data_IF_121036691078
#
_entry.id   IF_121036691078
#
_cell.length_a   1.000
_cell.length_b   1.000
_cell.length_c   1.000
_cell.angle_alpha   90.00
_cell.angle_beta   90.00
_cell.angle_gamma   90.00
#
_symmetry.space_group_name_H-M   'P 1'
#
loop_
_entity.id
_entity.type
_entity.pdbx_description
1 polymer ?
#
# COMPACT_ATOMS: atom_id res chain seq x y z
N UNK A 1 20.90 18.20 -33.92
CA UNK A 1 19.98 18.10 -32.80
C UNK A 1 19.79 17.30 -32.64
N UNK A 2 19.87 15.98 -31.66
CA UNK A 2 19.71 15.14 -31.29
C UNK A 2 18.57 15.32 -30.13
N UNK A 3 17.93 14.76 -30.57
CA UNK A 3 16.17 14.81 -29.46
C UNK A 3 16.27 13.67 -28.42
N UNK A 4 16.25 14.04 -27.01
CA UNK A 4 16.70 13.30 -26.20
C UNK A 4 15.30 12.73 -25.48
N UNK A 5 14.63 11.91 -25.92
CA UNK A 5 13.61 11.05 -25.40
C UNK A 5 13.55 11.65 -23.70
N UNK A 6 12.61 11.93 -23.38
CA UNK A 6 12.38 11.58 -21.30
C UNK A 6 11.41 10.61 -21.14
N UNK A 7 12.23 9.65 -21.08
CA UNK A 7 11.24 7.85 -20.43
C UNK A 7 12.40 7.54 -19.94
N UNK A 8 13.61 8.10 -19.31
CA UNK A 8 14.40 6.83 -19.00
C UNK A 8 14.76 7.39 -17.52
N UNK A 9 14.39 8.55 -16.73
CA UNK A 9 14.26 8.80 -15.34
C UNK A 9 13.56 8.22 -14.39
N UNK A 10 12.08 7.14 -14.65
CA UNK A 10 11.33 6.65 -14.04
C UNK A 10 11.81 4.94 -13.76
N UNK A 11 12.53 4.50 -14.92
CA UNK A 11 13.20 3.06 -14.33
C UNK A 11 13.82 2.93 -13.43
N UNK A 12 14.60 3.85 -14.10
CA UNK A 12 16.43 4.25 -12.64
C UNK A 12 15.84 4.47 -11.48
N UNK A 13 14.97 4.40 -11.34
CA UNK A 13 14.16 4.62 -9.63
C UNK A 13 13.65 3.43 -8.88
N UNK A 14 13.37 2.43 -9.97
CA UNK A 14 12.89 1.62 -9.04
C UNK A 14 13.75 0.51 -8.68
N UNK A 15 14.89 0.63 -9.63
CA UNK A 15 16.12 -0.10 -9.08
C UNK A 15 17.07 0.01 -8.21
N UNK A 16 16.68 1.09 -7.31
CA UNK A 16 17.11 1.78 -6.59
C UNK A 16 16.11 2.31 -4.99
N UNK A 17 15.38 1.54 -5.21
CA UNK A 17 14.74 1.74 -3.75
C UNK A 17 15.11 1.01 -2.91
N UNK A 18 15.90 1.09 -1.51
CA UNK A 18 16.45 0.20 -0.55
C UNK A 18 15.36 -1.00 -0.40
N UNK A 19 15.41 -2.09 -0.22
CA UNK A 19 14.93 -3.20 0.44
C UNK A 19 13.98 -2.63 1.70
N UNK A 20 12.49 -2.20 1.10
CA UNK A 20 11.66 -1.75 1.99
C UNK A 20 11.13 -2.85 2.58
N UNK A 21 11.29 -3.93 2.45
CA UNK A 21 10.97 -4.97 3.03
C UNK A 21 12.40 -5.51 4.17
N UNK A 22 13.00 -5.31 4.01
CA UNK A 22 13.98 -6.30 4.70
C UNK A 22 13.76 -5.31 6.14
N UNK A 23 13.98 -7.01 6.74
CA UNK A 23 13.28 -6.47 8.66
C UNK A 23 12.09 -6.71 9.19
N UNK A 24 11.25 -6.73 7.65
CA UNK A 24 9.80 -7.20 7.47
C UNK A 24 9.97 -8.69 8.10
N UNK A 25 8.62 -9.22 8.49
CA UNK A 25 8.48 -10.77 8.46
C UNK A 25 8.00 -10.96 6.59
N UNK A 26 8.42 -12.06 5.99
CA UNK A 26 7.97 -12.74 5.45
C UNK A 26 6.35 -12.75 4.51
N UNK A 27 5.44 -12.69 5.93
CA UNK A 27 4.29 -12.44 5.87
C UNK A 27 3.71 -10.90 5.26
N UNK A 28 4.57 -10.12 6.39
CA UNK A 28 4.12 -8.73 6.00
C UNK A 28 5.13 -7.79 4.58
N UNK A 29 6.00 -8.69 4.49
CA UNK A 29 6.19 -8.32 2.77
C UNK A 29 5.67 -8.48 1.71
N UNK A 30 4.55 -10.05 1.81
CA UNK A 30 4.12 -10.35 1.27
C UNK A 30 2.69 -9.66 0.64
N UNK A 31 2.42 -9.45 2.01
CA UNK A 31 1.39 -8.28 2.01
C UNK A 31 1.52 -7.02 1.52
N UNK A 32 2.74 -6.38 1.73
CA UNK A 32 2.96 -5.24 1.26
C UNK A 32 3.51 -5.33 -0.39
N UNK A 33 3.64 -6.12 -0.72
CA UNK A 33 3.78 -6.51 -1.85
C UNK A 33 2.54 -6.84 -2.96
N UNK A 34 1.76 -7.41 -2.65
CA UNK A 34 0.51 -7.29 -2.81
C UNK A 34 -0.13 -6.27 -2.96
N UNK A 35 -0.17 -5.26 -1.75
CA UNK A 35 -0.75 -4.12 -1.53
C UNK A 35 -0.13 -2.76 -2.74
N UNK A 36 0.48 -3.44 -3.47
CA UNK A 36 2.11 -2.49 -4.40
C UNK A 36 1.20 -2.65 -6.10
N UNK A 37 0.88 -4.14 -5.93
CA UNK A 37 0.13 -5.09 -6.97
C UNK A 37 -1.08 -3.82 -7.13
N UNK A 38 -1.91 -3.88 -6.27
CA UNK A 38 -3.20 -3.31 -5.96
C UNK A 38 -2.70 -1.48 -6.50
N UNK A 39 -2.46 -0.95 -6.06
CA UNK A 39 -2.50 0.19 -6.19
C UNK A 39 -1.95 0.40 -7.83
N UNK A 40 -0.74 -0.30 -8.34
CA UNK A 40 -0.65 -0.24 -9.86
C UNK A 40 -2.08 -0.06 -10.65
N UNK A 41 -2.70 -1.40 -10.16
CA UNK A 41 -4.00 -1.83 -11.15
C UNK A 41 -5.20 -0.85 -10.97
N UNK A 42 -5.36 -0.46 -9.65
CA UNK A 42 -6.35 0.90 -9.28
C UNK A 42 -5.69 2.40 -9.74
N UNK A 43 -4.90 2.56 -10.33
CA UNK A 43 -4.21 3.80 -11.09
C UNK A 43 -3.23 4.56 -10.07
N UNK A 44 -3.30 4.57 -8.81
CA UNK A 44 -2.71 5.28 -7.89
C UNK A 44 -1.36 4.96 -7.83
N UNK A 45 -0.99 6.16 -7.88
CA UNK A 45 1.05 7.00 -7.92
C UNK A 45 1.28 6.73 -6.32
N UNK A 46 0.47 5.84 -5.17
CA UNK A 46 1.34 5.88 -4.33
C UNK A 46 0.30 4.63 -3.53
N UNK A 47 1.12 3.48 -2.83
CA UNK A 47 0.73 2.72 -1.80
C UNK A 47 0.42 3.36 -0.37
N UNK A 48 -1.15 3.11 -0.03
CA UNK A 48 -1.57 3.80 1.38
C UNK A 48 -2.32 2.78 2.15
N UNK A 49 -3.02 3.18 2.85
CA UNK A 49 -3.91 2.07 4.00
C UNK A 49 -4.52 1.65 3.83
N UNK A 50 -5.67 2.38 2.33
CA UNK A 50 -6.88 1.63 2.04
C UNK A 50 -6.35 -0.05 1.13
N UNK A 51 -5.11 0.15 0.51
CA UNK A 51 -4.72 -0.92 -0.42
C UNK A 51 -3.52 -1.59 0.32
N UNK A 52 -3.24 -1.06 2.01
CA UNK A 52 -2.60 -2.47 2.88
C UNK A 52 -3.84 -2.86 3.63
N UNK A 53 -4.82 -2.38 3.64
CA UNK A 53 -6.08 -3.36 4.33
C UNK A 53 -7.12 -4.08 3.70
N UNK A 54 -7.09 -3.69 2.06
CA UNK A 54 -7.92 -4.28 1.54
C UNK A 54 -6.89 -5.84 1.15
N UNK A 55 -5.58 -5.67 1.06
CA UNK A 55 -4.89 -6.44 1.21
C UNK A 55 -5.10 -8.38 2.32
N UNK A 56 -4.56 -6.92 3.52
CA UNK A 56 -5.24 -7.59 5.09
C UNK A 56 -6.46 -8.63 5.22
N UNK A 57 -7.26 -7.98 4.51
CA UNK A 57 -8.68 -8.15 5.14
C UNK A 57 -9.08 -9.94 3.93
N UNK A 58 -8.13 -9.54 2.77
CA UNK A 58 -7.71 -11.13 2.24
C UNK A 58 -7.08 -12.13 1.88
N UNK A 59 -6.16 -11.68 2.62
CA UNK A 59 -5.06 -12.69 3.08
C UNK A 59 -5.31 -13.24 4.41
N UNK A 60 -5.99 -12.69 5.18
CA UNK A 60 -5.50 -13.33 6.81
C UNK A 60 -7.66 -13.29 7.17
N UNK A 61 -7.73 -14.46 7.75
CA UNK A 61 -9.03 -14.93 8.58
C UNK A 61 -9.51 -13.98 9.85
N UNK A 62 -7.69 -13.89 10.75
CA UNK A 62 -7.58 -13.06 12.16
C UNK A 62 -7.95 -11.46 12.46
N UNK A 63 -7.14 -10.95 10.75
CA UNK A 63 -7.85 -9.66 10.41
C UNK A 63 -9.28 -9.52 10.13
N UNK A 64 -9.66 -9.78 9.23
CA UNK A 64 -11.45 -10.11 9.07
C UNK A 64 -11.98 -10.52 10.84
N UNK A 65 -11.88 -11.41 11.44
CA UNK A 65 -12.25 -11.27 12.80
C UNK A 65 -11.91 -9.99 13.57
N UNK A 66 -10.67 -9.77 13.63
CA UNK A 66 -10.65 -8.60 14.43
C UNK A 66 -11.48 -7.24 13.94
N UNK A 67 -11.68 -6.91 12.70
CA UNK A 67 -12.60 -5.66 12.37
C UNK A 67 -14.13 -6.16 13.14
N UNK A 68 -14.34 -7.29 12.80
CA UNK A 68 -15.68 -7.70 13.69
C UNK A 68 -16.81 -8.68 12.74
N UNK A 69 -18.08 -8.85 13.17
CA UNK A 69 -19.03 -9.41 12.47
C UNK A 69 -19.20 -8.77 10.54
N UNK A 70 -19.66 -10.21 10.03
CA UNK A 70 -19.89 -10.02 8.34
C UNK A 70 -20.93 -8.25 7.84
N UNK A 71 -21.45 -7.83 8.86
CA UNK A 71 -21.93 -6.53 8.42
C UNK A 71 -20.89 -5.39 8.71
N UNK A 72 -20.50 -5.50 9.38
CA UNK A 72 -18.63 -4.26 9.16
C UNK A 72 -18.18 -4.85 8.44
N UNK A 73 -17.67 -5.98 7.95
CA UNK A 73 -16.96 -6.26 6.82
C UNK A 73 -17.19 -5.66 5.37
N UNK A 74 -18.38 -6.74 5.91
CA UNK A 74 -19.04 -5.93 4.06
C UNK A 74 -19.01 -4.20 3.67
N UNK A 75 -19.74 -3.76 5.32
CA UNK A 75 -19.86 -1.75 4.71
C UNK A 75 -17.91 -1.65 4.98
N UNK A 76 -17.28 -1.74 5.43
CA UNK A 76 -15.75 -1.57 5.12
C UNK A 76 -15.16 -1.85 3.64
N UNK A 77 -15.61 -3.08 3.00
CA UNK A 77 -15.07 -3.86 1.45
C UNK A 77 -16.27 -2.48 0.49
N UNK A 78 -17.44 -2.29 1.46
CA UNK A 78 -17.84 -1.44 0.19
C UNK A 78 -16.87 0.44 -0.04
N UNK A 79 -17.23 0.75 0.98
CA UNK A 79 -15.97 1.77 1.49
C UNK A 79 -14.35 1.74 0.84
N UNK A 80 -13.80 0.41 0.80
CA UNK A 80 -12.59 0.62 0.15
C UNK A 80 -13.18 0.29 -1.37
N UNK A 81 -13.56 -0.95 -2.10
CA UNK A 81 -14.26 -0.36 -3.56
C UNK A 81 -14.67 1.17 -3.86
N UNK A 82 -15.35 1.46 -3.09
CA UNK A 82 -15.49 2.91 -3.54
C UNK A 82 -14.74 4.23 -4.03
N UNK A 83 -13.23 3.76 -2.63
CA UNK A 83 -12.04 4.61 -2.80
C UNK A 83 -11.32 3.83 -4.10
N UNK A 84 -11.81 2.42 -3.92
CA UNK A 84 -10.96 2.22 -5.84
C UNK A 84 -11.64 2.71 -7.27
N UNK A 85 -12.68 2.67 -7.21
CA UNK A 85 -13.19 3.37 -8.27
C UNK A 85 -13.46 5.17 -8.56
N UNK A 86 -12.57 5.44 -7.75
CA UNK A 86 -12.24 7.21 -8.13
C UNK A 86 -13.62 7.95 -6.91
N UNK A 87 -14.40 7.22 -6.24
CA UNK A 87 -15.30 7.67 -5.24
C UNK A 87 -14.60 8.30 -4.10
N UNK A 88 -13.92 9.64 -4.16
CA UNK A 88 -12.89 10.61 -3.45
C UNK A 88 -11.79 10.70 -4.15
N UNK A 89 -11.61 11.49 -5.36
CA UNK A 89 -10.40 12.14 -5.88
C UNK A 89 -9.63 12.96 -4.75
N UNK A 90 -9.83 13.43 -4.08
CA UNK A 90 -8.98 14.51 -3.09
C UNK A 90 -8.08 12.89 -2.93
N UNK A 91 -7.91 12.01 -3.02
CA UNK A 91 -6.96 10.93 -2.58
C UNK A 91 -6.41 10.31 -3.05
N UNK A 92 -6.39 10.83 -4.71
CA UNK A 92 -5.56 10.07 -5.25
C UNK A 92 -3.95 10.34 -6.21
N UNK A 93 -3.99 11.88 -5.15
CA UNK A 93 -2.12 12.08 -5.26
C UNK A 93 -2.16 13.16 -3.78
N UNK A 94 -2.32 12.57 -3.04
CA UNK A 94 -2.46 13.26 -1.48
C UNK A 94 -1.44 12.44 -0.76
N UNK A 95 -0.11 12.07 -0.63
CA UNK A 95 0.34 11.35 0.27
C UNK A 95 -0.42 11.29 2.19
N UNK A 96 -0.42 9.99 2.29
CA UNK A 96 -1.10 9.30 3.64
C UNK A 96 -0.32 9.83 4.52
N UNK A 97 -0.53 11.04 5.40
CA UNK A 97 0.11 11.55 6.86
C UNK A 97 -0.75 10.89 7.59
N UNK A 98 0.45 9.78 8.15
CA UNK A 98 0.12 9.41 9.55
C UNK A 98 -0.02 10.20 10.73
N UNK A 99 0.34 11.60 10.47
CA UNK A 99 0.31 12.62 11.89
C UNK A 99 1.42 12.23 12.28
N UNK A 100 0.66 11.93 13.88
CA UNK A 100 1.41 11.97 15.34
C UNK A 100 1.92 10.47 15.36
N UNK A 101 1.57 9.78 14.58
CA UNK A 101 1.93 7.99 15.03
C UNK A 101 3.49 7.90 15.07
N UNK A 102 3.78 7.05 15.98
CA UNK A 102 5.58 6.94 15.81
C UNK A 102 5.66 5.77 14.51
N UNK A 103 6.75 6.96 13.89
CA UNK A 103 7.45 5.49 12.50
C UNK A 103 7.96 4.57 13.42
N UNK A 104 7.75 3.42 12.69
CA UNK A 104 8.11 1.85 12.78
C UNK A 104 9.55 2.36 12.17
N UNK A 105 10.21 2.30 13.05
CA UNK A 105 11.83 1.94 12.78
C UNK A 105 12.36 0.87 12.54
N UNK A 106 12.79 0.47 11.65
CA UNK A 106 13.32 -0.75 11.55
C UNK A 106 14.70 -0.87 13.04
N UNK A 107 13.75 -2.10 13.81
CA UNK A 107 14.67 -2.92 14.58
C UNK A 107 15.98 -3.52 13.61
N UNK A 108 17.07 -2.86 13.87
CA UNK A 108 18.33 -3.73 13.27
C UNK A 108 18.24 -4.83 14.59
N UNK A 109 18.33 -6.06 14.10
CA UNK A 109 18.68 -7.15 14.66
C UNK A 109 19.71 -7.08 15.82
N UNK A 110 20.05 -6.64 17.16
CA UNK A 110 20.86 -6.93 17.70
C UNK A 110 21.44 -8.09 17.69
N UNK A 111 23.05 -7.95 17.11
CA UNK A 111 23.68 -9.31 17.10
C UNK A 111 24.65 -9.46 18.08
#
# INVERSE_FOLDING_TARGET
>A
MHDRIPGQSAHDQDDRLPDDTAGLSDELAAVLAAARRRAVRDGDRQTDTAHLLHTLLESDPEVRAAVGGGPRIARLLGYLVQRSIGYGLRWQSTVEDSGALPVVTRTDAAT
#
